data_IF_898719204042
#
_entry.id   IF_898719204042
#
_cell.length_a   1.000
_cell.length_b   1.000
_cell.length_c   1.000
_cell.angle_alpha   90.00
_cell.angle_beta   90.00
_cell.angle_gamma   90.00
#
_symmetry.space_group_name_H-M   'P 1'
#
loop_
_entity.id
_entity.type
_entity.pdbx_description
1 polymer ?
#
# COMPACT_ATOMS: atom_id res chain seq x y z
N UNK A 1 -3.94 18.85 -5.31
CA UNK A 1 -3.98 17.78 -4.33
C UNK A 1 -4.77 17.33 -3.06
N UNK A 2 -6.24 17.11 -2.45
CA UNK A 2 -6.61 16.91 -1.47
C UNK A 2 -5.39 16.87 -0.84
N UNK A 3 -5.04 17.60 0.58
CA UNK A 3 -4.08 17.51 1.29
C UNK A 3 -4.80 16.40 2.50
N UNK A 4 -5.50 15.58 2.52
CA UNK A 4 -5.96 15.04 3.31
C UNK A 4 -4.70 13.58 4.05
N UNK A 5 -4.27 13.45 5.33
CA UNK A 5 -3.01 12.85 5.40
C UNK A 5 -3.46 11.95 6.67
N UNK A 6 -2.66 11.14 6.99
CA UNK A 6 -2.60 10.34 8.27
C UNK A 6 -1.43 10.42 8.86
N UNK A 7 -1.30 10.60 10.11
CA UNK A 7 -0.22 10.28 10.76
C UNK A 7 -0.06 9.66 11.45
N UNK A 8 1.25 8.17 11.88
CA UNK A 8 1.44 7.33 11.98
C UNK A 8 2.16 7.37 13.27
N UNK A 9 2.70 8.33 14.16
CA UNK A 9 3.91 8.37 14.91
C UNK A 9 5.01 7.64 14.43
N UNK A 10 5.51 6.78 15.00
CA UNK A 10 6.56 5.70 15.38
C UNK A 10 6.42 4.79 14.53
N UNK A 11 7.10 4.12 13.61
CA UNK A 11 6.95 2.73 12.92
C UNK A 11 7.42 1.66 14.50
N UNK A 12 6.55 0.78 14.64
CA UNK A 12 6.72 -0.43 15.68
C UNK A 12 8.73 -0.93 15.56
N UNK A 13 8.64 -1.32 16.13
CA UNK A 13 10.27 -1.64 16.35
C UNK A 13 10.56 -2.82 15.79
N UNK A 14 10.18 -4.20 15.17
CA UNK A 14 10.19 -5.37 15.37
C UNK A 14 8.51 -6.15 15.69
N UNK A 15 8.76 -7.18 14.80
CA UNK A 15 8.06 -8.02 14.70
C UNK A 15 6.72 -8.09 14.17
N UNK A 16 5.42 -8.89 14.50
CA UNK A 16 4.70 -9.02 13.79
C UNK A 16 3.67 -7.15 13.33
N UNK A 17 3.75 -6.61 14.71
CA UNK A 17 3.21 -5.55 14.66
C UNK A 17 3.70 -4.57 13.95
N UNK A 18 5.44 -4.39 13.26
CA UNK A 18 5.53 -3.87 12.53
C UNK A 18 5.33 -4.29 10.70
N UNK A 19 5.39 -5.71 10.99
CA UNK A 19 4.84 -6.38 9.65
C UNK A 19 3.10 -5.76 9.17
N UNK A 20 2.44 -6.04 10.24
CA UNK A 20 0.94 -5.03 9.97
C UNK A 20 0.76 -3.79 9.86
N UNK A 21 1.75 -2.66 10.12
CA UNK A 21 1.42 -1.51 10.05
C UNK A 21 2.01 -1.19 9.08
N UNK A 22 3.57 -2.08 8.34
CA UNK A 22 4.13 -1.34 7.06
C UNK A 22 2.95 -2.06 5.91
N UNK A 23 2.27 -3.12 5.93
CA UNK A 23 1.34 -3.20 4.93
C UNK A 23 -0.05 -2.84 4.75
N UNK A 24 -0.68 -1.84 6.15
CA UNK A 24 -1.59 -0.63 5.89
C UNK A 24 -0.73 0.32 5.88
N UNK A 25 0.43 0.50 6.10
CA UNK A 25 0.51 1.44 5.49
C UNK A 25 1.07 1.68 3.24
N UNK A 26 1.27 0.47 3.38
CA UNK A 26 1.26 0.00 1.98
C UNK A 26 -0.09 0.02 1.15
N UNK A 27 -1.45 0.00 1.69
CA UNK A 27 -2.54 -0.13 1.15
C UNK A 27 -3.37 1.54 1.56
N UNK A 28 -2.68 2.49 2.29
CA UNK A 28 -3.09 3.25 3.09
C UNK A 28 -3.62 4.44 1.57
N UNK A 29 -5.16 5.15 1.00
CA UNK A 29 -5.23 5.64 0.17
C UNK A 29 -5.07 7.29 0.57
N UNK A 30 -4.56 7.96 1.77
CA UNK A 30 -3.91 9.13 1.79
C UNK A 30 -2.50 8.79 1.39
N UNK A 31 -1.84 10.54 2.13
CA UNK A 31 -0.67 10.81 2.45
C UNK A 31 -0.45 9.99 3.58
N UNK A 32 0.87 9.55 3.95
CA UNK A 32 1.07 8.90 4.79
C UNK A 32 2.44 9.49 5.18
N UNK A 33 2.32 10.13 6.78
CA UNK A 33 3.31 11.11 7.71
C UNK A 33 3.74 10.11 8.81
N UNK A 34 4.96 10.08 9.15
CA UNK A 34 5.44 9.17 9.98
C UNK A 34 6.92 10.37 10.92
N UNK A 35 7.48 9.87 12.02
CA UNK A 35 8.20 10.34 12.45
C UNK A 35 9.36 8.86 12.46
N UNK A 36 10.80 9.53 12.52
CA UNK A 36 11.56 7.89 12.70
C UNK A 36 12.81 8.46 13.38
N UNK A 37 13.28 7.54 14.13
CA UNK A 37 15.19 8.11 14.75
C UNK A 37 15.95 8.04 13.93
N UNK A 38 16.87 8.51 13.75
CA UNK A 38 18.27 8.44 12.84
C UNK A 38 18.95 7.34 12.44
N UNK A 39 18.83 6.54 13.98
CA UNK A 39 19.35 5.04 13.86
C UNK A 39 18.50 3.98 12.80
N UNK A 40 17.71 4.55 12.89
CA UNK A 40 16.18 3.28 12.26
C UNK A 40 16.22 3.65 10.95
N UNK A 41 16.32 5.13 10.20
CA UNK A 41 15.58 6.03 8.93
C UNK A 41 16.12 4.22 8.01
N UNK A 42 17.34 4.46 7.99
CA UNK A 42 17.77 3.54 6.42
C UNK A 42 17.43 2.34 6.57
N UNK A 43 17.19 1.47 7.61
CA UNK A 43 16.50 0.20 8.16
C UNK A 43 14.88 0.79 7.58
N UNK A 44 13.87 2.00 8.32
CA UNK A 44 12.97 1.75 7.74
C UNK A 44 12.53 2.40 6.68
N UNK A 45 13.51 3.39 5.58
CA UNK A 45 13.05 3.07 4.38
C UNK A 45 13.14 2.09 3.40
N UNK A 46 14.25 0.66 3.79
CA UNK A 46 14.39 -0.36 2.60
C UNK A 46 13.18 -1.02 3.31
N UNK A 47 12.89 -1.08 4.43
CA UNK A 47 11.18 -2.12 4.91
C UNK A 47 9.90 -1.59 3.85
N UNK A 48 9.93 0.04 3.88
CA UNK A 48 8.88 0.51 3.02
C UNK A 48 8.99 0.33 1.66
N UNK A 49 10.08 0.40 1.13
CA UNK A 49 10.92 -0.04 -0.13
C UNK A 49 10.07 -1.59 -0.77
N UNK A 50 10.52 -2.66 0.35
CA UNK A 50 10.12 -3.91 0.15
C UNK A 50 8.92 -4.10 -0.01
N UNK A 51 7.55 -3.47 0.85
CA UNK A 51 7.13 -3.40 1.46
C UNK A 51 5.47 -2.91 0.62
N UNK A 52 5.89 -1.88 -0.11
CA UNK A 52 5.30 -1.11 -1.34
C UNK A 52 5.85 -0.44 -2.24
N UNK A 53 5.13 -0.57 -3.57
CA UNK A 53 5.60 0.21 -4.74
C UNK A 53 6.97 0.75 -4.79
N UNK A 54 7.75 0.47 -5.37
CA UNK A 54 8.75 1.14 -5.15
C UNK A 54 9.39 2.80 -5.66
N UNK A 55 8.66 2.89 -6.75
CA UNK A 55 8.50 3.84 -7.44
C UNK A 55 7.10 4.62 -6.67
N UNK A 56 7.17 4.71 -6.06
CA UNK A 56 5.87 5.73 -5.05
C UNK A 56 6.75 6.71 -4.44
N UNK A 57 6.22 7.94 -4.64
CA UNK A 57 6.76 9.42 -4.22
C UNK A 57 7.09 9.76 -2.71
N UNK A 58 8.53 9.84 -2.06
CA UNK A 58 8.53 10.00 -0.60
C UNK A 58 9.29 11.53 -0.34
N UNK A 59 9.45 12.39 0.44
CA UNK A 59 9.84 13.27 1.38
C UNK A 59 10.57 12.91 2.42
N UNK A 60 11.78 12.65 2.69
CA UNK A 60 12.31 12.33 4.09
C UNK A 60 12.91 13.89 4.49
N UNK A 61 12.48 14.65 5.47
CA UNK A 61 13.03 16.03 5.88
C UNK A 61 14.02 15.80 7.37
N UNK A 62 14.47 16.36 7.62
CA UNK A 62 15.51 15.99 8.71
C UNK A 62 15.51 17.41 9.68
N UNK A 63 15.53 17.70 10.63
CA UNK A 63 15.59 19.04 11.50
C UNK A 63 14.68 19.75 11.03
N UNK A 64 13.33 19.14 10.83
CA UNK A 64 12.86 20.15 10.19
C UNK A 64 12.18 21.56 11.60
N UNK A 65 12.22 23.02 10.39
CA UNK A 65 12.02 23.64 11.53
C UNK A 65 13.26 23.79 12.35
N UNK A 66 14.00 23.33 12.27
CA UNK A 66 15.50 23.67 12.75
C UNK A 66 16.71 24.47 12.15
N UNK A 67 17.70 25.12 12.09
CA UNK A 67 18.67 25.60 11.56
C UNK A 67 19.44 24.57 10.63
N UNK A 68 19.54 23.06 10.50
CA UNK A 68 19.81 22.25 10.09
C UNK A 68 19.06 21.77 9.35
N UNK A 69 17.84 22.22 8.73
CA UNK A 69 16.95 21.54 8.19
C UNK A 69 17.38 21.02 6.51
N UNK A 70 16.99 19.91 6.35
CA UNK A 70 16.98 19.62 5.02
C UNK A 70 15.99 18.36 4.61
N UNK A 71 15.08 18.78 3.06
CA UNK A 71 14.28 18.27 2.68
C UNK A 71 14.86 17.39 1.23
N UNK A 72 14.49 16.15 1.50
CA UNK A 72 15.25 15.13 0.59
C UNK A 72 14.00 14.78 -0.32
N UNK A 73 13.86 14.90 -1.75
CA UNK A 73 12.13 14.53 -2.69
C UNK A 73 12.94 13.57 -3.55
N UNK A 74 12.10 12.17 -3.35
CA UNK A 74 12.37 11.09 -4.24
C UNK A 74 11.76 9.92 -4.08
N UNK A 75 12.09 8.78 -5.27
CA UNK A 75 11.53 7.45 -4.82
C UNK A 75 11.71 6.85 -3.23
N UNK A 76 10.79 5.88 -3.09
CA UNK A 76 11.45 4.62 -2.03
C UNK A 76 12.81 4.49 -2.27
N UNK A 77 12.13 3.80 -3.68
CA UNK A 77 13.83 2.66 -4.45
C UNK A 77 15.41 4.04 -3.67
N UNK A 78 15.22 5.32 -3.95
CA UNK A 78 16.32 6.21 -3.63
C UNK A 78 16.86 6.52 -2.70
N UNK A 79 15.25 6.85 -1.50
CA UNK A 79 15.31 6.79 -0.55
C UNK A 79 16.57 6.40 1.03
N UNK A 80 16.61 5.68 0.28
CA UNK A 80 17.81 4.76 1.89
C UNK A 80 19.07 5.40 1.49
N UNK A 81 19.51 5.06 0.42
CA UNK A 81 20.76 5.74 -0.47
C UNK A 81 20.98 7.19 -0.11
N UNK A 82 20.22 7.87 -0.42
CA UNK A 82 20.43 9.63 -0.66
C UNK A 82 19.79 9.85 0.56
N UNK A 83 19.59 9.09 2.14
CA UNK A 83 19.45 9.88 3.45
C UNK A 83 20.09 8.48 4.60
N UNK A 84 21.46 8.44 4.21
CA UNK A 84 21.79 7.61 4.84
C UNK A 84 23.01 8.25 6.12
N UNK A 85 22.80 9.54 6.09
CA UNK A 85 23.22 10.34 7.69
C UNK A 85 22.50 9.84 9.07
N UNK A 86 23.07 9.75 10.18
CA UNK A 86 22.24 8.86 11.30
C UNK A 86 22.03 10.26 11.80
N UNK A 87 21.75 11.16 11.81
CA UNK A 87 21.54 12.35 13.01
C UNK A 87 20.60 13.47 12.49
N UNK A 88 19.82 13.83 13.58
CA UNK A 88 18.88 14.78 14.13
C UNK A 88 17.74 13.74 13.92
N UNK A 89 16.43 14.86 13.61
CA UNK A 89 15.27 14.11 13.44
C UNK A 89 14.60 13.97 12.72
N UNK A 90 14.07 13.02 12.06
CA UNK A 90 13.44 12.94 11.12
C UNK A 90 11.76 12.81 10.92
N UNK A 91 11.39 13.19 9.65
CA UNK A 91 9.65 13.22 9.08
C UNK A 91 9.90 12.50 7.91
N UNK A 92 8.97 11.67 7.76
CA UNK A 92 8.68 10.62 6.40
C UNK A 92 7.71 10.88 6.29
N UNK A 93 7.08 11.25 4.68
CA UNK A 93 5.89 11.55 4.06
C UNK A 93 6.39 10.78 3.34
N UNK A 94 4.98 10.02 2.87
CA UNK A 94 5.14 8.83 1.35
C UNK A 94 3.57 9.30 0.79
N UNK A 95 3.79 9.39 -0.42
CA UNK A 95 2.52 10.02 -0.99
C UNK A 95 1.53 8.52 -1.10
N UNK A 96 0.23 8.69 -1.31
CA UNK A 96 -1.11 8.22 -1.22
C UNK A 96 -0.84 6.36 -2.00
N UNK A 97 -1.00 5.56 -1.80
CA UNK A 97 -0.81 3.93 -2.57
C UNK A 97 -1.59 4.85 -3.82
N UNK A 98 -1.01 4.08 -5.00
CA UNK A 98 -1.91 4.03 -6.23
C UNK A 98 -3.16 3.79 -5.94
N UNK A 99 -4.66 3.74 -6.83
CA UNK A 99 -5.14 3.39 -6.38
C UNK A 99 -5.44 1.80 -7.26
N UNK A 100 -5.59 1.22 -6.68
CA UNK A 100 -5.72 -0.47 -7.06
C UNK A 100 -6.80 -0.43 -8.69
N UNK A 101 -6.00 -0.67 -10.02
CA UNK A 101 -6.91 -0.74 -10.98
C UNK A 101 -8.14 -1.74 -10.38
N UNK A 102 -9.23 -1.39 -10.99
CA UNK A 102 -10.33 -1.96 -10.63
C UNK A 102 -10.37 -3.16 -11.77
N UNK A 103 -10.64 -4.20 -10.80
CA UNK A 103 -10.49 -5.27 -11.22
C UNK A 103 -11.35 -5.56 -12.43
N UNK A 104 -10.83 -5.77 -13.57
CA UNK A 104 -11.41 -6.12 -15.23
C UNK A 104 -12.48 -7.19 -15.10
N UNK A 105 -14.04 -6.83 -15.75
CA UNK A 105 -14.98 -8.15 -15.71
C UNK A 105 -14.20 -8.91 -15.68
N UNK A 106 -13.13 -9.39 -16.91
CA UNK A 106 -12.71 -10.68 -17.08
C UNK A 106 -12.06 -11.53 -16.07
N UNK A 107 -11.18 -10.82 -15.47
CA UNK A 107 -10.24 -10.93 -14.23
C UNK A 107 -11.38 -11.44 -12.88
N UNK A 108 -12.40 -10.85 -13.15
CA UNK A 108 -13.35 -11.19 -11.70
C UNK A 108 -14.31 -12.71 -12.63
N UNK A 109 -14.37 -12.57 -13.61
CA UNK A 109 -15.05 -13.58 -14.30
C UNK A 109 -14.19 -14.97 -14.24
N UNK A 110 -13.34 -14.58 -14.71
CA UNK A 110 -11.58 -15.84 -14.67
C UNK A 110 -12.01 -16.45 -13.15
N UNK A 111 -11.42 -15.58 -12.02
CA UNK A 111 -11.43 -15.91 -10.40
C UNK A 111 -12.73 -16.69 -10.06
N UNK A 112 -13.94 -16.50 -10.62
CA UNK A 112 -15.02 -17.09 -10.14
C UNK A 112 -15.26 -18.24 -10.55
N UNK A 113 -14.99 -18.72 -12.21
CA UNK A 113 -14.56 -19.61 -12.48
C UNK A 113 -13.87 -20.99 -11.87
N UNK A 114 -12.60 -20.56 -12.07
CA UNK A 114 -11.64 -20.97 -10.74
C UNK A 114 -12.07 -21.26 -9.34
N UNK A 115 -12.76 -20.73 -8.35
CA UNK A 115 -13.76 -20.95 -7.66
C UNK A 115 -14.76 -21.92 -7.65
N UNK A 116 -15.42 -21.97 -8.92
CA UNK A 116 -16.34 -22.78 -8.99
C UNK A 116 -15.66 -24.17 -9.39
N UNK A 117 -14.72 -24.41 -10.06
CA UNK A 117 -14.27 -25.27 -10.70
C UNK A 117 -13.66 -26.02 -9.48
N UNK A 118 -12.87 -25.59 -8.19
CA UNK A 118 -12.53 -25.56 -6.98
C UNK A 118 -13.81 -26.26 -5.95
N UNK A 119 -14.84 -26.41 -6.55
CA UNK A 119 -16.21 -26.52 -5.87
C UNK A 119 -16.72 -25.47 -5.02
N UNK A 120 -16.73 -24.47 -5.04
CA UNK A 120 -17.40 -23.84 -4.39
C UNK A 120 -18.73 -23.45 -5.02
N UNK A 121 -20.38 -22.96 -4.28
CA UNK A 121 -21.30 -22.49 -4.28
C UNK A 121 -21.21 -21.77 -5.61
N UNK A 122 -21.48 -21.18 -6.80
CA UNK A 122 -21.61 -19.69 -7.36
C UNK A 122 -22.16 -18.82 -6.64
N UNK A 123 -22.69 -18.26 -5.37
CA UNK A 123 -23.14 -17.81 -4.70
C UNK A 123 -21.35 -17.07 -3.40
N UNK A 124 -21.35 -18.62 -2.91
CA UNK A 124 -19.94 -18.25 -2.11
C UNK A 124 -18.64 -18.07 -3.29
N UNK A 125 -18.74 -18.50 -4.07
CA UNK A 125 -17.26 -18.38 -5.30
C UNK A 125 -17.38 -16.42 -5.54
N UNK A 126 -18.68 -15.38 -5.93
CA UNK A 126 -18.80 -14.47 -5.85
C UNK A 126 -18.13 -13.95 -4.53
N UNK A 127 -19.04 -14.02 -3.08
CA UNK A 127 -18.75 -13.40 -1.89
C UNK A 127 -17.23 -13.58 -1.46
N UNK A 128 -16.56 -14.57 -2.38
CA UNK A 128 -15.26 -15.12 -2.15
C UNK A 128 -14.09 -14.13 -2.58
N UNK A 129 -14.48 -13.71 -4.26
CA UNK A 129 -13.80 -13.56 -5.40
C UNK A 129 -14.08 -11.83 -5.01
N UNK A 130 -15.58 -11.18 -4.53
CA UNK A 130 -15.83 -9.69 -4.66
C UNK A 130 -15.16 -9.13 -2.83
N UNK A 131 -14.93 -10.29 -2.00
CA UNK A 131 -13.69 -9.80 -0.41
C UNK A 131 -12.12 -9.48 -1.29
N UNK A 132 -11.84 -10.68 -2.18
CA UNK A 132 -10.69 -10.65 -2.80
C UNK A 132 -10.15 -9.56 -3.17
N UNK A 133 -11.28 -9.30 -4.16
CA UNK A 133 -10.79 -7.88 -5.24
C UNK A 133 -11.63 -6.38 -4.79
N UNK A 134 -11.70 -6.71 -3.51
CA UNK A 134 -12.50 -5.08 -3.00
C UNK A 134 -13.62 -4.79 -3.71
N UNK A 135 -14.13 -5.61 -4.35
CA UNK A 135 -15.51 -5.33 -5.66
C UNK A 135 -16.83 -5.52 -5.00
N UNK A 136 -17.65 -4.80 -5.67
CA UNK A 136 -19.66 -4.68 -5.06
C UNK A 136 -19.75 -6.10 -5.68
N UNK A 137 -20.32 -7.34 -4.42
CA UNK A 137 -20.93 -8.10 -4.72
C UNK A 137 -21.87 -8.81 -5.56
N UNK A 138 -22.41 -7.73 -5.71
CA UNK A 138 -23.55 -7.43 -6.93
C UNK A 138 -22.87 -7.83 -8.40
N UNK A 139 -21.66 -6.85 -8.86
CA UNK A 139 -21.05 -7.05 -9.88
C UNK A 139 -20.57 -8.42 -9.87
N UNK A 140 -20.12 -8.97 -9.38
CA UNK A 140 -19.10 -10.33 -9.68
C UNK A 140 -20.49 -11.29 -9.33
N UNK A 141 -21.49 -11.29 -8.51
CA UNK A 141 -22.77 -11.69 -8.84
C UNK A 141 -23.58 -12.23 -10.25
N UNK A 142 -23.54 -10.93 -10.95
CA UNK A 142 -24.02 -10.89 -12.40
C UNK A 142 -23.09 -11.65 -12.89
N UNK A 143 -21.76 -11.14 -13.23
CA UNK A 143 -20.97 -11.85 -13.99
C UNK A 143 -20.92 -13.91 -13.57
N UNK A 144 -21.26 -14.14 -12.59
CA UNK A 144 -21.13 -15.81 -12.21
C UNK A 144 -22.70 -15.74 -12.61
N UNK A 145 -23.63 -15.37 -13.38
CA UNK A 145 -24.67 -15.79 -13.32
C UNK A 145 -24.96 -15.80 -15.42
N UNK A 146 -23.92 -14.28 -16.10
CA UNK A 146 -23.77 -14.68 -17.09
C UNK A 146 -22.95 -16.43 -18.08
N UNK A 147 -24.07 -16.55 -18.25
CA UNK A 147 -23.46 -17.76 -19.20
C UNK A 147 -22.70 -17.68 -19.82
N UNK A 148 -21.12 -18.10 -20.33
CA UNK A 148 -20.38 -17.63 -21.48
C UNK A 148 -21.72 -18.06 -22.98
N UNK A 149 -21.78 -16.42 -23.68
CA UNK A 149 -22.36 -17.12 -25.02
C UNK A 149 -21.91 -18.10 -25.79
N UNK A 150 -22.76 -18.62 -26.41
CA UNK A 150 -22.23 -20.02 -27.28
C UNK A 150 -22.74 -19.77 -28.66
N UNK A 151 -21.11 -19.02 -29.07
CA UNK A 151 -21.39 -18.92 -30.80
C UNK A 151 -20.99 -20.22 -31.00
#
# INVERSE_FOLDING_TARGET
GSGRYVFEGFLPRKGRDRQIRLDDIANEPRIVVFYEAPHRLERSLNDLATAMDQSRRCVVARELTKMHETVWRGTLAEAAEANAESRGEYVIVIDRAAPKAEATDDELSAAVAAAITAGSSKKDAAAAVARNFGVGRNRVYGLATRSPNRD
#
